data_IF_082749286257
#
_entry.id   IF_082749286257
#
_cell.length_a   1.000
_cell.length_b   1.000
_cell.length_c   1.000
_cell.angle_alpha   90.00
_cell.angle_beta   90.00
_cell.angle_gamma   90.00
#
_symmetry.space_group_name_H-M   'P 1'
#
loop_
_entity.id
_entity.type
_entity.pdbx_description
1 polymer ?
#
# COMPACT_ATOMS: atom_id res chain seq x y z
N UNK A 1 10.57 17.90 2.34
CA UNK A 1 9.42 18.83 2.29
C UNK A 1 8.26 18.67 2.45
N UNK A 2 7.45 18.66 3.61
CA UNK A 2 5.90 17.80 4.22
C UNK A 2 4.95 18.97 3.35
N UNK A 3 4.23 17.98 2.83
CA UNK A 3 3.19 19.35 2.17
C UNK A 3 2.08 18.93 3.11
N UNK A 4 1.07 19.38 3.05
CA UNK A 4 -0.28 19.23 3.49
C UNK A 4 -1.03 18.09 2.43
N UNK A 5 -2.53 17.68 2.69
CA UNK A 5 -2.92 16.61 2.47
C UNK A 5 -3.38 16.73 0.69
N UNK A 6 -4.30 17.87 1.09
CA UNK A 6 -5.04 18.45 -0.30
C UNK A 6 -3.86 19.14 -1.38
N UNK A 7 -2.70 19.53 -0.81
CA UNK A 7 -1.46 19.70 -2.13
C UNK A 7 -0.85 18.93 -2.81
N UNK A 8 -1.13 17.53 -2.55
CA UNK A 8 -0.36 16.48 -3.29
C UNK A 8 -1.41 16.53 -4.39
N UNK A 9 -0.05 16.02 -5.74
CA UNK A 9 -0.43 16.59 -6.81
C UNK A 9 -0.64 14.87 -7.22
N UNK A 10 -1.46 14.33 -6.96
CA UNK A 10 -1.70 12.65 -8.29
C UNK A 10 -1.87 13.17 -9.52
N UNK A 11 -0.46 12.32 -10.16
CA UNK A 11 -0.79 12.32 -11.97
C UNK A 11 -1.45 11.95 -12.80
N UNK A 12 -1.80 12.53 -13.84
CA UNK A 12 -2.92 11.89 -14.73
C UNK A 12 -3.13 10.38 -15.18
N UNK A 13 -2.15 9.95 -14.96
CA UNK A 13 -1.88 8.27 -15.59
C UNK A 13 -2.49 7.62 -14.13
N UNK A 14 -2.56 8.16 -12.94
CA UNK A 14 -3.30 7.65 -11.59
C UNK A 14 -4.75 7.19 -11.78
N UNK A 15 -5.00 5.99 -11.74
CA UNK A 15 -6.23 5.63 -11.97
C UNK A 15 -7.46 6.15 -10.77
N UNK A 16 -8.26 7.54 -10.91
CA UNK A 16 -9.15 7.49 -9.95
C UNK A 16 -10.66 7.13 -10.16
N UNK A 17 -11.32 6.82 -8.52
CA UNK A 17 -12.50 6.70 -8.53
C UNK A 17 -13.05 7.39 -7.43
N UNK A 18 -12.79 7.83 -6.25
CA UNK A 18 -14.12 8.60 -5.56
C UNK A 18 -14.63 10.25 -5.84
N UNK A 19 -15.77 10.53 -5.93
CA UNK A 19 -16.20 11.64 -5.65
C UNK A 19 -15.53 12.68 -4.77
N UNK A 20 -15.83 14.06 -5.03
CA UNK A 20 -15.12 15.29 -4.90
C UNK A 20 -15.68 15.37 -2.85
N UNK A 21 -16.53 14.73 -2.82
CA UNK A 21 -16.93 14.81 -1.50
C UNK A 21 -16.10 14.17 -0.41
N UNK A 22 -15.76 12.43 -0.65
CA UNK A 22 -14.82 11.50 -0.43
C UNK A 22 -13.61 12.22 -0.20
N UNK A 23 -12.90 12.90 -1.40
CA UNK A 23 -11.65 13.47 -1.18
C UNK A 23 -11.53 14.88 -0.09
N UNK A 24 -12.46 15.34 -0.11
CA UNK A 24 -12.62 16.42 0.93
C UNK A 24 -13.14 15.86 2.52
N UNK A 25 -13.66 14.81 2.35
CA UNK A 25 -13.64 14.17 3.62
C UNK A 25 -12.48 13.71 4.48
N UNK A 26 -11.74 12.49 3.42
CA UNK A 26 -10.10 11.92 3.44
C UNK A 26 -9.09 12.94 4.25
N UNK A 27 -9.29 14.52 3.26
CA UNK A 27 -8.33 15.64 3.41
C UNK A 27 -8.68 16.10 4.89
N UNK A 28 -9.63 16.40 5.53
CA UNK A 28 -10.29 16.76 6.45
C UNK A 28 -9.73 15.87 7.81
N UNK A 29 -9.97 14.66 7.36
CA UNK A 29 -9.65 13.82 8.43
C UNK A 29 -8.86 13.34 8.89
N UNK A 30 -7.53 13.26 8.19
CA UNK A 30 -5.92 13.25 7.87
C UNK A 30 -5.80 14.27 8.67
N UNK A 31 -5.99 15.98 7.67
CA UNK A 31 -5.44 17.33 8.69
C UNK A 31 -5.37 17.54 9.50
N UNK A 32 -7.04 17.24 10.41
CA UNK A 32 -7.61 17.36 11.79
C UNK A 32 -6.47 16.55 12.50
N UNK A 33 -6.14 15.10 12.54
CA UNK A 33 -5.16 14.80 12.81
C UNK A 33 -3.77 15.00 13.09
N UNK A 34 -3.30 16.13 12.14
CA UNK A 34 -1.78 16.49 12.00
C UNK A 34 -1.05 15.68 11.10
N UNK A 35 -1.92 14.80 9.97
CA UNK A 35 -1.14 13.94 9.26
C UNK A 35 -0.65 14.97 8.16
N UNK A 36 0.98 14.83 7.77
CA UNK A 36 1.00 15.39 6.41
C UNK A 36 1.57 14.39 5.07
N UNK A 37 2.22 14.76 4.24
CA UNK A 37 2.68 14.09 3.00
C UNK A 37 3.86 14.71 2.79
N UNK A 38 5.18 13.13 2.62
CA UNK A 38 6.29 13.96 1.90
C UNK A 38 6.90 12.92 0.70
N UNK A 39 7.43 13.45 -0.08
CA UNK A 39 7.67 12.49 -1.54
C UNK A 39 6.33 13.12 -2.53
N UNK A 40 6.32 11.54 -3.63
CA UNK A 40 5.93 11.99 -4.42
C UNK A 40 5.05 10.89 -4.61
N UNK A 41 3.92 11.01 -5.21
CA UNK A 41 3.60 9.83 -5.40
C UNK A 41 3.66 9.25 -7.27
N UNK A 42 3.52 7.78 -7.24
CA UNK A 42 3.80 7.62 -8.18
C UNK A 42 2.94 7.75 -9.58
N UNK A 43 3.49 8.48 -11.36
CA UNK A 43 2.25 8.69 -12.38
C UNK A 43 2.42 7.61 -13.00
N UNK A 44 2.05 6.52 -12.77
CA UNK A 44 1.53 4.90 -13.41
C UNK A 44 0.04 4.63 -13.14
N UNK A 45 -0.64 4.29 -14.21
CA UNK A 45 -1.71 3.14 -14.53
C UNK A 45 -1.63 1.94 -13.11
N UNK A 46 -0.60 1.16 -13.65
CA UNK A 46 -0.47 0.09 -13.05
C UNK A 46 0.78 0.16 -12.01
N UNK A 47 0.53 -0.16 -10.79
CA UNK A 47 2.17 -0.25 -9.82
C UNK A 47 1.56 -1.61 -9.05
N UNK A 48 2.06 -1.54 -7.97
CA UNK A 48 2.52 -2.49 -6.92
C UNK A 48 2.89 -0.95 -5.89
N UNK A 49 1.89 -0.94 -4.60
CA UNK A 49 1.96 -0.16 -3.45
C UNK A 49 1.99 -0.73 -2.01
N UNK A 50 3.66 -0.97 -1.28
CA UNK A 50 4.28 -1.36 -0.85
C UNK A 50 4.09 -0.60 0.52
N UNK A 51 3.07 -0.62 1.26
CA UNK A 51 2.67 -0.41 2.23
C UNK A 51 2.95 -0.59 4.04
N UNK A 52 4.21 -0.10 4.38
CA UNK A 52 4.31 -0.26 5.93
C UNK A 52 5.28 0.80 6.44
N UNK A 53 4.51 0.66 7.94
CA UNK A 53 4.58 -0.92 8.56
C UNK A 53 3.24 -1.01 9.05
N UNK A 54 2.96 -2.65 9.09
CA UNK A 54 1.38 -2.82 9.31
C UNK A 54 1.03 -3.11 10.73
N UNK A 55 1.15 -2.59 11.82
CA UNK A 55 0.89 -2.98 12.61
C UNK A 55 -0.41 -3.01 13.77
N UNK A 56 -1.48 -2.76 13.13
CA UNK A 56 -2.94 -2.10 13.30
C UNK A 56 -3.81 -2.21 12.69
N UNK A 57 -5.26 -1.93 13.22
CA UNK A 57 -6.40 -1.79 12.75
C UNK A 57 -6.20 -0.28 11.90
N UNK A 58 -5.73 0.40 12.59
CA UNK A 58 -5.71 2.03 12.32
C UNK A 58 -4.90 2.36 10.96
N UNK A 59 -3.58 1.70 10.74
CA UNK A 59 -3.28 1.50 9.42
C UNK A 59 -4.16 1.59 8.38
N UNK A 60 -5.16 0.70 8.53
CA UNK A 60 -6.48 0.46 7.55
C UNK A 60 -7.10 1.77 7.12
N UNK A 61 -7.23 2.61 8.54
CA UNK A 61 -7.98 3.15 8.99
C UNK A 61 -7.04 4.59 8.13
N UNK A 62 -6.02 4.84 8.02
CA UNK A 62 -5.12 6.02 7.59
C UNK A 62 -5.27 5.68 6.32
N UNK A 63 -4.62 4.46 5.81
CA UNK A 63 -4.78 4.20 3.94
C UNK A 63 -5.95 4.36 3.50
N UNK A 64 -6.64 3.90 4.25
CA UNK A 64 -8.37 4.57 3.73
C UNK A 64 -8.41 5.54 3.24
N UNK A 65 -8.16 7.08 4.33
CA UNK A 65 -8.48 8.19 4.58
C UNK A 65 -7.73 8.94 3.17
N UNK A 66 -6.06 8.50 3.61
CA UNK A 66 -5.20 8.51 1.85
C UNK A 66 -5.78 8.12 0.94
N UNK A 67 -6.61 7.14 0.44
CA UNK A 67 -6.81 6.60 -1.07
C UNK A 67 -8.65 7.11 -1.07
N UNK A 68 -9.29 8.23 0.12
CA UNK A 68 -9.95 8.74 -0.62
C UNK A 68 -9.44 10.15 -0.95
N UNK A 69 -8.73 10.61 -0.33
CA UNK A 69 -7.84 11.76 0.02
C UNK A 69 -7.12 12.12 -1.44
N UNK A 70 -6.41 11.38 -2.10
CA UNK A 70 -6.00 11.11 -3.42
C UNK A 70 -6.85 10.72 -4.83
N UNK A 71 -8.12 9.71 -3.81
CA UNK A 71 -9.05 9.38 -5.43
C UNK A 71 -8.86 8.46 -5.45
N UNK A 72 -7.80 7.75 -5.17
CA UNK A 72 -7.24 6.82 -6.17
C UNK A 72 -8.51 5.41 -5.97
N UNK A 73 -8.50 4.61 -7.06
CA UNK A 73 -8.61 3.56 -7.06
C UNK A 73 -7.93 1.99 -7.19
N UNK A 74 -7.60 1.86 -5.70
CA UNK A 74 -6.72 0.55 -5.24
C UNK A 74 -7.26 -0.72 -5.41
N UNK A 75 -6.69 -1.79 -5.37
CA UNK A 75 -6.53 -3.41 -4.98
C UNK A 75 -6.05 -3.84 -3.87
N UNK A 76 -6.51 -4.28 -2.79
CA UNK A 76 -5.73 -5.06 -1.78
C UNK A 76 -6.19 -6.12 -1.49
N UNK A 77 -5.51 -6.92 -0.64
CA UNK A 77 -5.61 -8.32 -0.47
C UNK A 77 -6.42 -8.52 1.22
N UNK A 78 -7.86 -8.96 1.04
CA UNK A 78 -7.87 -9.07 2.69
C UNK A 78 -8.43 -10.87 2.46
N UNK A 79 -8.27 -11.19 4.01
CA UNK A 79 -8.77 -12.48 4.20
C UNK A 79 -10.20 -12.64 4.06
N UNK A 80 -10.51 -14.17 3.19
CA UNK A 80 -11.67 -14.70 2.65
C UNK A 80 -12.51 -14.85 3.75
N UNK A 81 -12.53 -14.48 5.05
CA UNK A 81 -13.43 -14.89 6.20
C UNK A 81 -14.45 -13.14 6.68
N UNK A 82 -13.58 -12.31 6.03
CA UNK A 82 -14.44 -11.01 6.15
C UNK A 82 -14.93 -10.39 4.98
N UNK A 83 -15.29 -11.55 4.19
CA UNK A 83 -16.52 -11.19 3.14
C UNK A 83 -17.16 -11.39 3.18
N UNK A 84 -17.88 -11.36 4.57
CA UNK A 84 -19.36 -12.19 4.53
C UNK A 84 -20.20 -10.85 4.30
N UNK A 85 -21.84 -11.18 4.30
CA UNK A 85 -22.91 -9.78 4.21
C UNK A 85 -23.07 -9.15 5.66
N UNK A 86 -23.15 -7.79 5.65
CA UNK A 86 -23.31 -6.94 4.46
C UNK A 86 -21.53 -6.27 4.24
N UNK A 87 -20.76 -6.81 5.22
CA UNK A 87 -19.08 -5.71 5.30
C UNK A 87 -18.54 -6.39 3.92
N UNK A 88 -18.55 -7.64 3.56
CA UNK A 88 -18.17 -8.39 1.99
C UNK A 88 -18.48 -7.21 0.82
N UNK A 89 -19.71 -6.91 0.47
CA UNK A 89 -20.02 -5.70 0.03
C UNK A 89 -19.36 -4.42 0.09
N UNK A 90 -19.18 -3.87 1.21
CA UNK A 90 -18.21 -2.49 1.54
C UNK A 90 -17.15 -2.92 0.89
N UNK A 91 -16.26 -4.23 1.43
CA UNK A 91 -14.96 -4.43 1.27
C UNK A 91 -14.78 -4.08 -0.17
N UNK A 92 -15.63 -5.01 -0.83
CA UNK A 92 -15.18 -5.72 -2.39
C UNK A 92 -15.21 -3.83 -3.18
N UNK A 93 -15.91 -2.92 -2.70
CA UNK A 93 -16.61 -2.11 -3.43
C UNK A 93 -15.53 -0.81 -2.72
N UNK A 94 -14.40 -0.87 -1.91
CA UNK A 94 -13.06 -0.22 -1.74
C UNK A 94 -12.03 -1.23 -2.34
N UNK A 95 -12.22 -2.28 -3.41
CA UNK A 95 -11.33 -2.98 -4.32
C UNK A 95 -10.59 -4.08 -3.09
N UNK A 96 -11.70 -4.49 -1.65
CA UNK A 96 -10.99 -5.93 -1.76
C UNK A 96 -11.20 -6.59 -2.34
N UNK A 97 -10.11 -7.52 -2.19
CA UNK A 97 -10.12 -9.13 -3.16
C UNK A 97 -9.88 -10.31 -2.27
N UNK A 98 -10.59 -11.00 -2.13
CA UNK A 98 -10.44 -12.15 -0.73
C UNK A 98 -9.21 -13.26 -1.38
N UNK A 99 -8.71 -13.51 -0.70
CA UNK A 99 -7.56 -14.39 -0.87
C UNK A 99 -7.51 -15.72 0.26
N UNK A 100 -7.54 -16.37 -0.24
CA UNK A 100 -7.34 -18.29 0.75
C UNK A 100 -5.91 -18.29 0.71
N UNK A 101 -5.23 -17.92 1.70
CA UNK A 101 -3.76 -18.22 2.20
C UNK A 101 -3.19 -19.36 2.18
N UNK A 102 -4.10 -20.60 1.98
CA UNK A 102 -3.74 -21.85 2.17
C UNK A 102 -3.16 -22.43 0.87
N UNK A 103 -3.58 -21.50 -0.33
CA UNK A 103 -3.12 -22.07 -1.98
C UNK A 103 -2.25 -21.07 -1.96
N UNK A 104 -0.81 -20.82 -1.71
CA UNK A 104 0.19 -20.03 -2.15
C UNK A 104 0.59 -19.60 -3.77
N UNK A 105 0.88 -20.97 -4.03
CA UNK A 105 1.13 -20.98 -5.44
C UNK A 105 0.51 -20.68 -6.50
N UNK A 106 -0.83 -20.20 -6.33
CA UNK A 106 -1.69 -20.13 -7.42
C UNK A 106 -1.74 -18.86 -7.51
N UNK A 107 -1.97 -18.02 -6.26
CA UNK A 107 -2.12 -16.69 -5.89
C UNK A 107 -1.31 -15.99 -6.77
N UNK A 108 -0.20 -16.10 -6.59
CA UNK A 108 0.87 -15.17 -7.55
C UNK A 108 0.56 -15.40 -8.99
N UNK A 109 0.07 -16.37 -9.74
CA UNK A 109 -0.29 -16.38 -10.80
C UNK A 109 -1.26 -15.36 -11.37
N UNK A 110 -2.39 -15.68 -10.86
CA UNK A 110 -3.61 -15.09 -10.87
C UNK A 110 -3.78 -14.08 -10.98
N UNK A 111 -2.77 -13.26 -9.49
CA UNK A 111 -2.34 -11.56 -9.40
C UNK A 111 -1.69 -11.70 -10.70
N UNK A 112 -0.32 -11.59 -11.11
CA UNK A 112 -0.11 -11.30 -12.62
C UNK A 112 -0.97 -11.37 -13.47
N UNK A 113 -1.41 -12.40 -14.31
CA UNK A 113 -2.77 -12.39 -15.01
C UNK A 113 -3.47 -10.88 -14.90
N UNK A 114 -4.21 -10.55 -13.80
CA UNK A 114 -4.91 -9.79 -13.15
C UNK A 114 -4.29 -8.40 -13.47
N UNK A 115 -3.44 -8.21 -13.48
CA UNK A 115 -1.88 -7.25 -13.68
C UNK A 115 -2.31 -6.79 -15.40
N UNK A 116 -1.92 -8.14 -15.36
CA UNK A 116 -1.64 -8.19 -17.22
C UNK A 116 -2.59 -7.59 -17.80
N UNK A 117 -4.18 -8.03 -17.54
CA UNK A 117 -5.28 -8.18 -18.50
C UNK A 117 -6.17 -6.95 -18.21
N UNK A 118 -5.68 -6.01 -16.75
CA UNK A 118 -6.44 -4.95 -16.55
C UNK A 118 -5.66 -3.53 -17.53
N UNK A 119 -6.56 -2.89 -17.87
CA UNK A 119 -6.55 -1.43 -17.88
C UNK A 119 -5.30 -0.68 -17.03
N UNK A 120 -5.96 -0.59 -16.19
CA UNK A 120 -5.80 0.11 -14.81
C UNK A 120 -5.52 -0.82 -13.15
N UNK A 121 -4.61 -0.96 -12.40
CA UNK A 121 -4.50 -2.01 -11.52
C UNK A 121 -3.83 -1.46 -10.28
N UNK A 122 -3.93 -0.56 -9.67
CA UNK A 122 -3.28 -0.15 -8.23
C UNK A 122 -3.22 -1.25 -6.98
N UNK A 123 -2.55 -1.97 -6.89
CA UNK A 123 -2.57 -3.18 -5.99
C UNK A 123 -1.56 -2.70 -4.72
N UNK A 124 -2.15 -2.75 -3.60
CA UNK A 124 -2.06 -2.26 -2.23
C UNK A 124 -1.80 -3.07 -1.53
N UNK A 125 -0.34 -3.59 -0.67
CA UNK A 125 -0.43 -4.57 0.17
C UNK A 125 0.48 -4.14 1.55
N UNK A 126 0.70 -4.73 2.41
CA UNK A 126 1.37 -5.05 3.67
C UNK A 126 3.14 -6.27 3.19
N UNK A 127 4.26 -5.62 2.74
CA UNK A 127 5.12 -6.35 2.23
C UNK A 127 5.46 -7.59 3.79
N UNK A 128 4.81 -7.15 4.74
CA UNK A 128 5.41 -8.03 6.39
C UNK A 128 4.10 -9.68 5.75
N UNK A 129 3.37 -9.16 4.97
CA UNK A 129 1.90 -10.31 5.05
C UNK A 129 1.25 -10.06 6.30
N UNK A 130 1.29 -9.91 7.32
CA UNK A 130 1.31 -10.39 8.69
C UNK A 130 1.33 -8.72 9.53
N UNK A 131 0.63 -8.76 11.07
CA UNK A 131 0.76 -7.71 12.19
C UNK A 131 1.32 -7.98 12.90
N UNK A 132 2.14 -9.48 13.00
CA UNK A 132 3.12 -9.90 13.81
C UNK A 132 4.60 -9.78 13.44
N UNK A 133 5.17 -9.95 14.06
CA UNK A 133 6.66 -8.89 13.99
C UNK A 133 7.35 -10.19 12.78
N UNK A 134 7.91 -10.15 11.70
CA UNK A 134 8.39 -11.09 11.13
C UNK A 134 9.31 -10.87 10.15
N UNK A 135 10.41 -11.13 10.21
CA UNK A 135 11.82 -11.30 9.41
C UNK A 135 12.24 -12.72 8.70
N UNK A 136 12.86 -12.66 7.78
CA UNK A 136 12.87 -11.58 6.62
C UNK A 136 11.01 -11.22 5.87
N UNK A 137 10.80 -10.43 5.35
CA UNK A 137 9.55 -10.32 4.99
C UNK A 137 9.48 -11.05 3.79
N UNK A 138 8.26 -11.38 3.16
CA UNK A 138 7.71 -12.19 1.74
C UNK A 138 8.21 -11.55 0.57
N UNK A 139 8.99 -11.96 -0.24
CA UNK A 139 9.25 -11.23 -1.35
C UNK A 139 8.29 -11.78 -2.65
N UNK A 140 7.23 -12.19 -2.40
CA UNK A 140 5.68 -12.57 -3.27
C UNK A 140 5.64 -11.28 -3.98
N UNK A 141 5.42 -10.14 -3.49
CA UNK A 141 5.09 -8.35 -3.77
C UNK A 141 6.42 -8.49 -4.90
N UNK A 142 7.35 -8.52 -4.78
CA UNK A 142 8.62 -8.69 -5.86
C UNK A 142 8.65 -8.99 -7.04
N UNK A 143 8.18 -10.48 -6.64
CA UNK A 143 8.20 -11.43 -7.94
C UNK A 143 6.90 -11.22 -8.78
N UNK A 144 5.83 -10.75 -8.04
CA UNK A 144 4.15 -10.05 -8.66
C UNK A 144 4.96 -9.09 -9.93
N UNK A 145 5.71 -7.68 -9.26
CA UNK A 145 5.74 -6.67 -10.05
C UNK A 145 7.10 -7.36 -10.97
N UNK A 146 7.96 -8.10 -10.94
CA UNK A 146 8.88 -8.63 -11.68
C UNK A 146 7.73 -9.58 -13.27
N UNK A 147 7.27 -10.07 -12.67
CA UNK A 147 6.64 -10.92 -13.71
C UNK A 147 5.38 -10.31 -14.52
N UNK A 148 4.44 -9.42 -13.73
CA UNK A 148 3.60 -8.43 -14.13
C UNK A 148 4.68 -7.43 -14.88
N UNK A 149 5.64 -7.14 -15.11
CA UNK A 149 6.45 -6.19 -15.58
C UNK A 149 5.82 -4.40 -15.00
N UNK A 150 5.52 -4.21 -13.46
CA UNK A 150 4.96 -3.12 -12.96
C UNK A 150 6.00 -2.86 -11.66
N UNK A 151 5.65 -1.15 -11.69
CA UNK A 151 6.84 -0.26 -10.69
C UNK A 151 6.47 -0.49 -9.60
N UNK A 152 7.23 -1.07 -8.12
CA UNK A 152 7.06 -0.98 -7.20
C UNK A 152 7.30 0.56 -6.45
N UNK A 153 6.23 1.46 -5.30
CA UNK A 153 6.42 2.15 -4.35
C UNK A 153 6.27 2.36 -3.21
N UNK A 154 7.05 2.68 -2.05
CA UNK A 154 7.34 2.15 -1.04
C UNK A 154 6.60 3.18 -0.48
N UNK A 155 5.45 3.32 0.58
CA UNK A 155 5.14 4.08 1.12
C UNK A 155 5.04 4.11 2.67
N UNK A 156 5.24 4.69 3.51
CA UNK A 156 5.16 4.37 4.80
C UNK A 156 4.40 5.46 5.27
N UNK A 157 3.24 4.70 6.91
CA UNK A 157 3.16 5.32 7.33
C UNK A 157 3.72 5.72 8.67
N UNK A 158 4.46 6.95 9.10
CA UNK A 158 5.39 7.50 9.99
C UNK A 158 4.25 7.73 11.14
N UNK A 159 4.21 7.24 12.12
CA UNK A 159 3.11 7.58 13.26
C UNK A 159 3.89 8.96 14.15
N UNK A 160 5.37 8.31 14.48
CA UNK A 160 5.90 9.47 15.22
C UNK A 160 5.79 11.20 14.55
N UNK A 161 6.12 11.23 13.14
CA UNK A 161 5.66 12.18 12.57
C UNK A 161 4.46 12.54 11.99
N UNK A 162 3.69 11.93 11.82
CA UNK A 162 2.70 11.51 10.95
C UNK A 162 2.28 12.27 9.74
N UNK A 163 3.25 11.53 9.19
CA UNK A 163 3.77 11.85 7.77
C UNK A 163 3.48 10.33 6.80
N UNK A 164 2.85 10.47 6.04
CA UNK A 164 2.61 9.31 4.89
C UNK A 164 3.48 9.92 3.92
N UNK A 165 4.75 9.12 4.38
CA UNK A 165 6.10 8.96 3.63
C UNK A 165 5.91 8.25 1.77
N UNK A 166 5.60 8.89 0.88
CA UNK A 166 5.57 8.57 -0.04
C UNK A 166 7.14 8.05 -1.08
N UNK A 167 7.94 7.14 -0.37
CA UNK A 167 9.29 6.40 -0.83
C UNK A 167 9.86 6.27 -1.98
N UNK A 168 10.74 6.22 -2.20
CA UNK A 168 11.72 5.23 -3.49
C UNK A 168 10.19 4.61 -4.17
N UNK A 169 11.02 5.01 -5.53
CA UNK A 169 9.97 3.72 -6.82
C UNK A 169 11.26 3.09 -7.07
N UNK A 170 10.66 1.92 -7.02
CA UNK A 170 11.46 0.80 -7.88
C UNK A 170 10.74 0.51 -8.89
N UNK A 171 11.33 1.16 -10.23
CA UNK A 171 11.22 1.28 -11.64
C UNK A 171 10.72 -0.26 -12.41
N UNK A 172 11.78 -1.15 -11.91
CA UNK A 172 11.75 -2.59 -13.06
C UNK A 172 12.75 -3.41 -11.67
N UNK A 173 12.41 -4.56 -11.12
CA UNK A 173 12.94 -5.69 -10.30
C UNK A 173 13.66 -6.24 -10.96
N UNK A 174 14.92 -6.10 -10.66
CA UNK A 174 15.93 -7.03 -11.75
C UNK A 174 16.16 -7.79 -10.58
N UNK A 175 16.97 -7.50 -9.65
CA UNK A 175 17.44 -8.09 -8.25
C UNK A 175 16.51 -7.64 -7.11
N UNK A 176 15.67 -9.20 -7.06
CA UNK A 176 15.11 -8.67 -5.79
C UNK A 176 16.02 -8.87 -4.14
N UNK A 177 17.20 -9.90 -4.19
CA UNK A 177 17.49 -9.40 -2.77
C UNK A 177 18.29 -8.53 -2.49
N UNK A 178 18.90 -7.83 -3.49
CA UNK A 178 19.25 -6.15 -3.55
C UNK A 178 18.25 -5.31 -3.28
N UNK A 179 17.20 -4.93 -3.97
CA UNK A 179 15.85 -4.01 -4.27
C UNK A 179 15.67 -4.45 -2.74
N UNK A 180 15.30 -5.54 -1.91
CA UNK A 180 15.04 -5.83 -0.13
C UNK A 180 15.82 -5.19 0.49
N UNK A 181 17.16 -5.14 0.26
CA UNK A 181 17.65 -4.29 1.62
C UNK A 181 17.61 -2.63 1.17
N UNK A 182 17.11 -2.38 -0.13
CA UNK A 182 16.77 -0.80 0.25
C UNK A 182 15.38 -0.67 0.38
N UNK A 183 14.52 -1.78 0.35
CA UNK A 183 13.05 -1.54 1.03
C UNK A 183 13.17 -1.72 2.41
N UNK A 184 14.30 -2.54 3.07
CA UNK A 184 14.35 -2.52 4.20
C UNK A 184 14.94 -1.56 4.66
N UNK A 185 16.63 -0.63 4.07
CA UNK A 185 16.38 0.77 4.54
C UNK A 185 15.59 1.86 4.38
N UNK A 186 14.86 1.94 4.09
CA UNK A 186 14.18 2.99 4.10
C UNK A 186 12.75 2.67 4.84
N UNK A 187 11.83 1.31 5.35
CA UNK A 187 10.95 1.24 6.35
C UNK A 187 11.86 1.13 8.03
N UNK A 188 13.29 1.10 7.90
CA UNK A 188 13.78 1.25 8.78
C UNK A 188 13.53 2.95 9.75
N UNK A 189 13.62 4.19 9.05
CA UNK A 189 13.41 5.37 9.30
C UNK A 189 11.82 5.53 9.08
N UNK A 190 10.91 4.64 9.19
CA UNK A 190 9.38 4.63 9.08
C UNK A 190 8.73 4.23 10.37
N UNK A 191 8.59 5.02 11.43
CA UNK A 191 7.83 4.50 12.83
C UNK A 191 6.72 3.89 12.70
N UNK A 192 6.44 2.56 13.19
CA UNK A 192 5.40 2.23 13.64
C UNK A 192 4.01 2.38 14.55
N UNK A 193 2.91 2.03 14.57
CA UNK A 193 2.00 2.91 15.53
C UNK A 193 2.47 1.72 16.83
N UNK A 194 2.69 0.47 16.93
CA UNK A 194 3.40 -0.39 17.80
C UNK A 194 4.57 -0.60 17.27
N UNK A 195 5.68 0.16 17.87
CA UNK A 195 7.31 -0.26 17.56
C UNK A 195 7.39 -1.81 18.03
N UNK A 196 7.07 -2.20 19.27
CA UNK A 196 7.17 -3.86 19.56
C UNK A 196 6.81 -4.42 18.20
N UNK A 197 5.83 -4.55 17.57
CA UNK A 197 5.62 -5.13 16.41
C UNK A 197 6.24 -4.77 15.05
N UNK A 198 6.90 -4.32 15.00
CA UNK A 198 8.05 -3.35 13.85
C UNK A 198 9.42 -4.37 14.48
N UNK A 199 9.59 -5.41 13.26
CA UNK A 199 11.16 -5.51 12.80
C UNK A 199 11.78 -5.40 11.87
N UNK A 200 12.47 -4.33 11.43
CA UNK A 200 12.77 -3.85 10.46
C UNK A 200 14.90 -4.00 10.37
N UNK A 201 15.40 -4.53 11.37
CA UNK A 201 16.33 -4.83 11.95
C UNK A 201 16.99 -5.97 12.42
N UNK A 202 17.79 -6.48 12.13
CA UNK A 202 18.26 -7.85 12.34
C UNK A 202 19.18 -6.92 12.89
N UNK A 203 19.48 -6.54 14.22
CA UNK A 203 21.00 -6.51 14.82
C UNK A 203 22.53 -7.79 14.22
#
# INVERSE_FOLDING_TARGET
MQKRIHEVNIGANVPKKWPNWLHRFGCFMLDRRGWRVSGNFINEDKAILAVAPHTSNWDFFIGLMVVFSFRLNINFFGKHTIFFPPLGYIIRRLGGIPIRRTKAHGVVNNIVEQIKSSQHLLLALAPEGTRSPIFPWKTGFMHIAREASVPVQLIGLDYDTKTIVLGPIIQKVDNIEEQMQTIYAFYANVSAKYSAKCITNSK
#
